data_IF_631268130928
#
_entry.id   IF_631268130928
#
_cell.length_a   1.000
_cell.length_b   1.000
_cell.length_c   1.000
_cell.angle_alpha   90.00
_cell.angle_beta   90.00
_cell.angle_gamma   90.00
#
_symmetry.space_group_name_H-M   'P 1'
#
loop_
_entity.id
_entity.type
_entity.pdbx_description
1 polymer ?
#
# COMPACT_ATOMS: atom_id res chain seq x y z
N UNK A 1 -22.57 -25.06 -13.36
CA UNK A 1 -22.08 -25.21 -12.21
C UNK A 1 -20.32 -25.34 -12.41
N UNK A 2 -19.83 -23.71 -12.53
CA UNK A 2 -18.61 -23.09 -12.72
C UNK A 2 -18.66 -21.85 -11.77
N UNK A 3 -17.26 -22.16 -11.08
CA UNK A 3 -16.34 -21.34 -10.60
C UNK A 3 -17.02 -20.63 -8.76
N UNK A 4 -17.10 -21.69 -8.15
CA UNK A 4 -17.09 -21.06 -6.41
C UNK A 4 -16.02 -21.05 -5.70
N UNK A 5 -14.61 -21.82 -6.79
CA UNK A 5 -13.60 -22.03 -5.82
C UNK A 5 -12.85 -21.10 -5.88
N UNK A 6 -12.59 -20.09 -7.35
CA UNK A 6 -11.84 -18.86 -7.44
C UNK A 6 -12.14 -17.77 -6.33
N UNK A 7 -13.81 -17.89 -5.76
CA UNK A 7 -13.54 -16.99 -5.18
C UNK A 7 -13.86 -17.00 -3.76
N UNK A 8 -13.31 -17.93 -3.32
CA UNK A 8 -13.19 -18.20 -1.77
C UNK A 8 -11.70 -18.59 -1.39
N UNK A 9 -10.91 -18.65 -2.80
CA UNK A 9 -9.64 -18.41 -2.38
C UNK A 9 -8.96 -16.99 -2.55
N UNK A 10 -9.92 -16.49 -3.15
CA UNK A 10 -9.21 -14.99 -3.27
C UNK A 10 -9.48 -14.12 -2.10
N UNK A 11 -11.00 -14.59 -1.91
CA UNK A 11 -11.08 -14.20 -0.02
C UNK A 11 -10.31 -14.69 1.20
N UNK A 12 -10.05 -16.06 1.10
CA UNK A 12 -8.85 -16.78 2.16
C UNK A 12 -7.34 -15.99 1.70
N UNK A 13 -7.06 -15.70 0.75
CA UNK A 13 -5.73 -14.90 0.33
C UNK A 13 -6.26 -13.04 0.85
N UNK A 14 -7.15 -12.58 0.33
CA UNK A 14 -7.77 -11.50 1.22
C UNK A 14 -7.57 -11.20 2.37
N UNK A 15 -8.33 -12.21 3.46
CA UNK A 15 -8.12 -12.40 4.87
C UNK A 15 -6.60 -12.76 5.48
N UNK A 16 -5.49 -13.19 4.76
CA UNK A 16 -4.65 -13.73 5.42
C UNK A 16 -3.82 -12.03 5.41
N UNK A 17 -4.07 -11.38 3.96
CA UNK A 17 -3.18 -9.90 4.23
C UNK A 17 -3.62 -9.06 5.17
N UNK A 18 -5.15 -8.97 5.65
CA UNK A 18 -5.99 -8.47 6.02
C UNK A 18 -5.35 -8.60 7.60
N UNK A 19 -5.40 -10.16 7.86
CA UNK A 19 -4.76 -10.30 9.25
C UNK A 19 -3.17 -9.92 9.70
N UNK A 20 -2.55 -9.96 8.78
CA UNK A 20 -1.08 -9.25 8.84
C UNK A 20 -1.08 -7.52 8.77
N UNK A 21 -2.01 -7.23 8.30
CA UNK A 21 -1.81 -5.79 8.25
C UNK A 21 -3.19 -5.65 9.85
N UNK A 22 -3.64 -5.96 10.32
CA UNK A 22 -4.00 -5.98 11.42
C UNK A 22 -2.50 -5.84 12.81
N UNK A 23 -1.44 -7.08 12.87
CA UNK A 23 -0.81 -7.53 13.21
C UNK A 23 0.59 -6.24 12.98
N UNK A 24 0.63 -6.18 11.73
CA UNK A 24 1.13 -4.91 11.44
C UNK A 24 1.09 -3.44 11.92
N UNK A 25 -0.04 -3.33 11.83
CA UNK A 25 -0.56 -1.93 12.77
C UNK A 25 -0.69 -2.10 14.08
N UNK A 26 -0.76 -3.03 14.86
CA UNK A 26 -0.64 -3.32 16.19
C UNK A 26 0.51 -3.26 16.50
N UNK A 27 1.69 -3.33 16.19
CA UNK A 27 2.93 -3.32 16.09
C UNK A 27 3.58 -2.41 16.05
N UNK A 28 3.17 -1.72 14.82
CA UNK A 28 3.48 -0.61 14.87
C UNK A 28 3.51 0.63 15.98
N UNK A 29 1.95 0.83 16.75
CA UNK A 29 1.47 1.40 17.74
C UNK A 29 1.91 1.10 19.17
N UNK A 30 2.47 -0.41 19.42
CA UNK A 30 3.39 -0.63 20.60
C UNK A 30 4.80 0.25 20.80
N UNK A 31 5.42 0.37 19.98
CA UNK A 31 6.69 0.97 19.18
C UNK A 31 6.63 2.48 19.95
N UNK A 32 5.46 2.94 19.33
CA UNK A 32 4.95 4.71 19.76
C UNK A 32 4.32 4.84 21.52
N UNK A 33 3.92 3.57 22.43
CA UNK A 33 3.48 4.07 23.44
C UNK A 33 4.25 3.57 24.83
N UNK A 34 5.93 3.24 24.25
CA UNK A 34 7.01 3.21 25.45
C UNK A 34 7.60 4.39 25.69
N UNK A 35 6.28 5.60 26.04
CA UNK A 35 6.77 6.64 27.33
C UNK A 35 5.81 7.49 27.72
N UNK A 36 4.99 6.98 28.89
CA UNK A 36 4.30 6.98 29.51
C UNK A 36 4.70 6.75 30.86
N UNK A 37 5.74 7.26 31.70
CA UNK A 37 6.01 6.55 33.32
C UNK A 37 6.90 8.25 33.68
N UNK A 38 6.89 9.17 33.86
CA UNK A 38 7.54 10.14 34.55
C UNK A 38 8.34 9.48 35.78
N UNK A 39 9.45 10.20 35.59
CA UNK A 39 11.14 9.41 36.33
C UNK A 39 12.14 10.87 35.73
N UNK A 40 12.11 11.80 36.41
CA UNK A 40 13.57 12.75 36.26
C UNK A 40 15.01 11.86 36.32
N UNK A 41 15.58 11.78 34.65
CA UNK A 41 16.87 11.58 34.86
C UNK A 41 17.63 12.27 33.67
N UNK A 42 18.39 13.50 33.37
CA UNK A 42 19.05 13.98 31.96
C UNK A 42 19.45 12.90 31.49
N UNK A 43 19.00 12.60 30.45
CA UNK A 43 19.36 11.62 29.13
C UNK A 43 19.78 12.90 28.03
N UNK A 44 20.93 12.81 27.44
CA UNK A 44 21.26 12.95 26.21
C UNK A 44 20.37 12.62 25.55
N UNK A 45 20.05 13.61 23.92
CA UNK A 45 19.15 13.24 23.00
C UNK A 45 19.41 11.81 22.18
N UNK A 46 18.66 10.91 22.62
CA UNK A 46 18.35 10.04 21.80
C UNK A 46 17.82 10.32 20.45
N UNK A 47 18.42 10.22 19.50
CA UNK A 47 18.19 10.13 18.40
C UNK A 47 17.01 9.60 18.22
N UNK A 48 15.74 10.17 18.04
CA UNK A 48 14.24 9.66 17.77
C UNK A 48 14.15 8.75 16.39
N UNK A 49 13.23 7.24 16.82
CA UNK A 49 13.73 6.45 15.76
C UNK A 49 12.76 7.31 15.16
N UNK A 50 13.11 6.85 13.51
CA UNK A 50 12.15 6.67 12.11
C UNK A 50 10.72 7.08 13.12
N UNK A 51 9.78 8.13 12.85
CA UNK A 51 8.50 8.24 13.64
C UNK A 51 8.05 7.12 12.05
N UNK A 52 7.29 6.11 12.24
CA UNK A 52 6.91 5.01 11.24
C UNK A 52 5.25 6.23 10.57
N UNK A 53 5.17 6.75 9.37
CA UNK A 53 4.09 7.20 8.51
C UNK A 53 3.44 7.36 8.81
N UNK A 54 2.35 8.06 8.61
CA UNK A 54 0.65 7.86 8.97
C UNK A 54 -0.31 7.81 8.22
N UNK A 55 -0.88 6.85 8.33
CA UNK A 55 -1.87 5.53 7.86
C UNK A 55 -3.36 6.82 7.43
N UNK A 56 -3.70 6.70 6.19
CA UNK A 56 -4.82 7.05 6.06
C UNK A 56 -5.90 5.95 5.71
N UNK A 57 -6.80 5.86 6.71
CA UNK A 57 -8.06 4.90 5.85
C UNK A 57 -8.98 5.55 5.09
N UNK A 58 -9.33 4.55 4.19
CA UNK A 58 -10.28 4.84 3.04
C UNK A 58 -11.31 3.57 2.74
N UNK A 59 -12.51 4.31 2.77
CA UNK A 59 -13.81 3.08 2.42
C UNK A 59 -13.25 2.49 1.58
N UNK A 60 -13.63 1.15 1.08
CA UNK A 60 -13.18 0.16 0.70
C UNK A 60 -14.00 0.19 -0.43
N UNK A 61 -15.15 0.86 -0.40
CA UNK A 61 -16.17 0.63 -1.64
C UNK A 61 -15.80 1.92 -2.22
N UNK A 62 -15.58 3.22 -2.11
CA UNK A 62 -15.58 4.21 -3.17
C UNK A 62 -13.99 5.09 -2.63
N UNK A 63 -13.05 4.74 -1.76
CA UNK A 63 -11.69 5.03 -1.63
C UNK A 63 -11.40 6.52 -1.29
N UNK A 64 -13.26 7.10 -0.69
CA UNK A 64 -12.85 8.28 0.13
C UNK A 64 -12.80 7.67 1.56
N UNK A 65 -11.49 9.01 2.12
CA UNK A 65 -11.00 9.04 3.56
C UNK A 65 -12.32 8.68 4.65
N UNK A 66 -11.77 8.09 5.56
CA UNK A 66 -12.29 8.18 6.84
C UNK A 66 -11.95 8.44 7.71
N UNK A 67 -10.79 8.24 7.45
CA UNK A 67 -10.02 8.92 9.21
C UNK A 67 -7.98 8.41 9.23
N UNK A 68 -7.29 8.33 9.70
CA UNK A 68 -6.34 8.10 9.87
C UNK A 68 -5.46 7.29 11.33
N UNK A 69 -4.39 7.59 11.40
CA UNK A 69 -3.44 6.42 12.61
C UNK A 69 -3.85 7.65 13.54
N UNK A 70 -3.39 9.10 13.17
CA UNK A 70 -3.04 9.48 14.59
C UNK A 70 -4.17 9.42 16.00
N UNK A 71 -5.43 9.81 14.83
CA UNK A 71 -6.88 9.46 15.87
C UNK A 71 -7.28 7.60 16.58
N UNK A 72 -6.45 6.82 16.03
CA UNK A 72 -5.97 5.20 16.41
C UNK A 72 -6.25 5.37 18.20
N UNK A 73 -6.67 4.33 18.78
CA UNK A 73 -6.50 3.93 19.96
C UNK A 73 -6.43 2.45 20.33
N UNK A 74 -7.18 1.80 19.71
CA UNK A 74 -6.93 -0.07 19.99
C UNK A 74 -7.55 -0.86 18.01
N UNK A 75 -6.50 -1.75 18.08
CA UNK A 75 -7.55 -2.61 17.75
C UNK A 75 -8.44 -3.58 18.41
N UNK A 76 -9.73 -4.35 18.02
CA UNK A 76 -10.26 -5.06 18.77
C UNK A 76 -10.21 -6.34 17.96
N UNK A 77 -9.56 -7.23 18.20
CA UNK A 77 -9.17 -8.84 17.44
C UNK A 77 -10.73 -9.36 17.27
N UNK A 78 -11.33 -9.61 18.43
CA UNK A 78 -12.25 -10.39 18.64
C UNK A 78 -13.35 -10.20 17.51
N UNK A 79 -13.82 -8.45 16.81
CA UNK A 79 -14.65 -8.24 16.09
C UNK A 79 -13.69 -7.54 14.88
N UNK A 80 -12.73 -7.79 14.68
CA UNK A 80 -12.41 -7.45 13.31
C UNK A 80 -12.48 -5.73 13.12
N UNK A 81 -12.32 -5.20 14.23
CA UNK A 81 -12.33 -3.68 14.22
C UNK A 81 -11.36 -3.02 14.59
N UNK A 82 -11.27 -1.41 13.94
CA UNK A 82 -10.22 -0.38 14.52
C UNK A 82 -10.82 0.36 15.55
N UNK A 83 -10.21 1.13 16.37
CA UNK A 83 -11.07 2.66 17.51
C UNK A 83 -10.10 3.30 17.19
N UNK A 84 -10.96 4.36 16.90
CA UNK A 84 -10.64 5.65 16.33
C UNK A 84 -11.36 7.06 17.33
N UNK A 85 -10.64 7.97 17.77
CA UNK A 85 -11.32 8.79 18.79
C UNK A 85 -11.72 9.91 17.77
N UNK A 86 -11.61 9.91 16.61
CA UNK A 86 -12.35 11.22 15.15
C UNK A 86 -12.21 10.47 14.03
N UNK A 87 -13.22 10.74 13.16
CA UNK A 87 -13.25 10.58 12.00
C UNK A 87 -13.50 11.48 11.25
N UNK A 88 -13.80 11.56 9.34
CA UNK A 88 -13.94 12.59 8.58
C UNK A 88 -15.05 12.78 8.77
N UNK A 89 -15.58 13.95 8.01
CA UNK A 89 -16.74 14.66 7.66
C UNK A 89 -17.95 13.49 6.19
N UNK A 90 -16.90 12.51 6.35
CA UNK A 90 -17.24 11.53 5.10
C UNK A 90 -17.55 10.46 5.59
N UNK A 91 -17.70 10.04 7.08
CA UNK A 91 -18.39 9.44 7.85
C UNK A 91 -19.66 9.90 8.47
N UNK A 92 -20.77 9.14 8.33
CA UNK A 92 -22.48 9.64 8.90
C UNK A 92 -22.55 8.11 9.98
N UNK A 93 -23.53 9.04 10.75
CA UNK A 93 -24.08 8.20 11.93
C UNK A 93 -25.53 8.18 11.92
N UNK A 94 -25.89 6.81 11.53
CA UNK A 94 -27.33 6.74 11.18
C UNK A 94 -28.08 7.29 12.78
N UNK A 95 -29.39 7.37 12.71
CA UNK A 95 -30.19 8.24 13.87
C UNK A 95 -30.82 6.97 14.85
N UNK A 96 -30.59 5.99 13.87
CA UNK A 96 -31.40 4.78 14.25
C UNK A 96 -30.52 3.95 15.49
N UNK A 97 -30.59 4.06 16.76
CA UNK A 97 -30.26 3.34 18.02
C UNK A 97 -30.23 1.93 17.57
N UNK A 98 -29.53 0.97 18.16
CA UNK A 98 -29.81 -0.52 18.19
C UNK A 98 -29.11 -1.49 19.33
N UNK A 99 -29.67 -2.30 19.35
CA UNK A 99 -29.06 -2.89 20.65
C UNK A 99 -27.87 -3.88 20.03
N UNK A 100 -26.79 -4.01 20.57
CA UNK A 100 -25.84 -5.40 20.03
C UNK A 100 -26.51 -6.63 20.19
N UNK A 101 -26.59 -7.43 19.38
CA UNK A 101 -26.82 -8.84 19.33
C UNK A 101 -25.49 -9.89 19.61
N UNK A 102 -24.55 -9.25 20.05
CA UNK A 102 -23.43 -10.04 20.35
C UNK A 102 -22.77 -10.15 21.81
N UNK A 103 -23.05 -11.26 21.85
CA UNK A 103 -22.70 -11.84 23.48
C UNK A 103 -22.18 -11.10 24.68
N UNK A 104 -20.47 -10.78 23.95
CA UNK A 104 -19.81 -10.13 24.54
C UNK A 104 -20.27 -8.10 24.52
N UNK A 105 -20.87 -8.30 23.93
CA UNK A 105 -21.59 -6.85 23.61
C UNK A 105 -22.97 -6.21 24.21
N UNK A 106 -23.12 -7.58 25.23
CA UNK A 106 -24.79 -7.66 25.71
C UNK A 106 -25.10 -5.82 26.28
N UNK A 107 -26.27 -5.92 26.15
CA UNK A 107 -26.77 -3.93 26.50
C UNK A 107 -25.96 -3.51 25.68
N UNK A 108 -25.01 -3.19 25.22
CA UNK A 108 -24.22 -2.09 24.58
C UNK A 108 -26.01 -1.24 23.69
N UNK A 109 -25.60 -0.19 23.64
CA UNK A 109 -26.57 0.34 22.54
C UNK A 109 -25.83 1.18 21.36
N UNK A 110 -25.92 0.91 20.12
CA UNK A 110 -24.74 1.35 19.18
C UNK A 110 -25.52 2.36 18.25
N UNK A 111 -25.09 3.29 17.60
CA UNK A 111 -25.28 3.67 16.32
C UNK A 111 -24.35 3.42 15.37
N UNK A 112 -25.06 3.13 14.10
CA UNK A 112 -24.24 2.61 12.78
C UNK A 112 -23.79 3.56 11.97
N UNK A 113 -22.44 3.52 11.21
CA UNK A 113 -21.51 4.31 10.51
C UNK A 113 -21.76 3.65 9.21
N UNK A 114 -22.22 4.75 8.74
CA UNK A 114 -21.97 4.85 6.78
C UNK A 114 -20.96 5.41 6.28
N UNK A 115 -20.42 5.48 4.91
CA UNK A 115 -19.89 5.83 4.09
C UNK A 115 -20.80 7.65 3.40
N UNK A 116 -20.52 8.34 3.44
CA UNK A 116 -21.65 9.30 2.98
C UNK A 116 -21.09 9.47 1.30
N UNK A 117 -20.67 8.78 0.86
CA UNK A 117 -19.76 8.80 -0.58
C UNK A 117 -21.16 7.78 -1.02
N UNK A 118 -20.54 6.56 -0.79
CA UNK A 118 -21.62 4.73 -1.52
C UNK A 118 -21.95 4.17 -0.35
N UNK A 119 -22.54 4.73 0.49
CA UNK A 119 -23.68 4.35 2.32
C UNK A 119 -22.82 3.24 2.50
N UNK A 120 -21.53 2.20 2.22
CA UNK A 120 -21.28 1.05 2.41
C UNK A 120 -21.27 1.37 4.26
N UNK A 121 -21.61 0.13 5.05
CA UNK A 121 -21.76 0.22 6.20
C UNK A 121 -20.23 -0.15 6.66
N UNK A 122 -20.02 1.29 7.41
CA UNK A 122 -18.48 1.05 8.04
C UNK A 122 -18.54 0.57 9.22
N UNK A 123 -19.49 0.62 9.87
CA UNK A 123 -19.27 0.13 11.62
C UNK A 123 -20.19 0.49 12.75
N UNK A 124 -19.46 0.90 13.93
CA UNK A 124 -20.45 1.62 15.04
C UNK A 124 -20.16 2.40 15.48
N UNK A 125 -20.41 3.18 16.19
CA UNK A 125 -20.19 4.08 17.82
C UNK A 125 -21.00 3.39 18.62
N UNK A 126 -20.47 2.93 20.43
CA UNK A 126 -21.12 2.42 21.23
C UNK A 126 -21.57 4.03 21.87
N UNK A 127 -22.67 4.13 22.08
CA UNK A 127 -23.40 5.21 22.99
C UNK A 127 -23.41 4.90 24.39
N UNK A 128 -23.69 3.09 24.69
CA UNK A 128 -24.31 3.00 26.15
C UNK A 128 -23.51 1.41 26.04
N UNK A 129 -22.59 1.72 27.26
CA UNK A 129 -21.42 0.71 27.57
C UNK A 129 -21.80 -0.12 28.55
N UNK A 130 -21.98 -0.97 28.62
CA UNK A 130 -21.12 -1.62 30.28
C UNK A 130 -19.62 -1.18 31.11
N UNK A 131 -19.94 -1.23 32.40
CA UNK A 131 -18.55 -0.84 32.80
C UNK A 131 -17.17 -1.67 32.19
N UNK A 132 -17.56 -2.77 31.89
CA UNK A 132 -16.34 -3.47 31.05
C UNK A 132 -15.94 -2.86 29.87
N UNK A 133 -16.55 -2.10 29.08
CA UNK A 133 -16.99 -2.15 28.04
C UNK A 133 -16.68 -0.39 27.56
N UNK A 134 -16.74 -0.10 28.77
CA UNK A 134 -16.37 1.87 28.92
C UNK A 134 -15.46 2.56 28.04
N UNK A 135 -14.17 1.38 28.15
CA UNK A 135 -12.99 2.08 26.82
C UNK A 135 -13.40 1.86 25.42
N UNK A 136 -14.69 1.49 25.00
CA UNK A 136 -14.97 2.01 23.60
C UNK A 136 -16.23 2.96 23.97
N UNK A 137 -16.99 2.85 24.38
CA UNK A 137 -17.57 4.74 24.25
C UNK A 137 -17.38 5.81 23.57
N UNK A 138 -18.10 6.04 22.85
CA UNK A 138 -17.99 7.45 22.34
C UNK A 138 -16.70 7.00 21.13
N UNK A 139 -16.43 6.23 21.04
CA UNK A 139 -15.26 5.82 20.09
C UNK A 139 -15.76 5.35 19.06
N UNK A 140 -15.20 5.59 17.92
CA UNK A 140 -15.68 5.45 16.08
C UNK A 140 -14.93 3.64 15.53
N UNK A 141 -15.96 2.59 15.93
CA UNK A 141 -15.55 0.82 15.70
C UNK A 141 -15.92 1.05 14.04
N UNK A 142 -14.92 0.93 13.44
CA UNK A 142 -14.30 0.93 12.28
C UNK A 142 -13.72 -0.85 11.57
N UNK A 143 -14.79 -1.77 10.52
CA UNK A 143 -14.68 -2.63 10.53
C UNK A 143 -13.74 -2.91 9.55
N UNK A 144 -12.64 -3.98 9.75
CA UNK A 144 -11.71 -3.93 9.09
C UNK A 144 -12.13 -4.05 7.59
N UNK A 145 -12.98 -4.71 7.59
CA UNK A 145 -13.51 -5.68 5.85
C UNK A 145 -14.05 -4.01 5.26
N UNK A 146 -14.69 -2.96 5.84
CA UNK A 146 -15.03 -1.96 5.32
C UNK A 146 -14.14 -0.59 5.18
N UNK A 147 -13.03 -1.36 5.49
CA UNK A 147 -11.86 0.16 5.13
C UNK A 147 -10.50 -0.47 4.41
N UNK A 148 -9.61 0.35 3.74
CA UNK A 148 -8.41 0.08 3.29
C UNK A 148 -7.16 1.49 3.88
N UNK A 149 -5.76 0.83 3.79
CA UNK A 149 -5.00 1.63 4.34
C UNK A 149 -4.11 2.13 3.30
N UNK A 150 -3.60 3.26 3.45
CA UNK A 150 -2.76 4.08 2.56
C UNK A 150 -1.49 4.56 3.39
N UNK A 151 -0.31 4.01 2.84
CA UNK A 151 0.49 4.93 4.00
C UNK A 151 1.35 6.09 3.54
N UNK A 152 1.23 7.09 4.21
CA UNK A 152 1.84 8.68 3.26
C UNK A 152 3.42 8.69 3.46
N UNK A 153 4.00 8.88 2.33
CA UNK A 153 4.85 9.03 1.92
C UNK A 153 5.49 7.54 1.19
N UNK A 154 4.55 6.73 1.35
CA UNK A 154 4.99 5.39 0.56
C UNK A 154 5.24 5.18 -0.59
N UNK A 155 4.77 6.57 -1.56
CA UNK A 155 4.91 6.77 -2.91
C UNK A 155 6.99 6.71 -3.78
N UNK A 156 7.21 5.45 -3.93
CA UNK A 156 8.89 5.21 -4.60
C UNK A 156 8.77 6.20 -5.74
N UNK A 157 7.92 6.17 -6.54
CA UNK A 157 8.01 6.96 -8.03
C UNK A 157 8.11 8.56 -8.27
N UNK A 158 9.41 8.75 -7.81
CA UNK A 158 9.64 10.13 -8.62
C UNK A 158 9.66 9.94 -9.94
N UNK A 159 9.10 11.40 -10.33
CA UNK A 159 9.24 11.59 -11.84
C UNK A 159 10.93 12.11 -11.63
N UNK A 160 11.73 11.16 -12.23
CA UNK A 160 13.16 11.84 -12.61
C UNK A 160 13.19 12.17 -13.45
N UNK A 161 13.92 13.53 -13.45
CA UNK A 161 14.30 14.29 -14.56
C UNK A 161 14.82 13.33 -15.51
N UNK A 162 14.75 13.38 -16.35
CA UNK A 162 15.45 11.82 -17.60
C UNK A 162 16.64 12.49 -18.12
N UNK A 163 17.37 12.63 -17.03
CA UNK A 163 19.12 13.33 -16.98
C UNK A 163 19.86 11.56 -16.64
N UNK A 164 18.86 10.64 -17.18
CA UNK A 164 20.11 9.28 -17.06
C UNK A 164 19.79 8.58 -18.48
N UNK A 165 20.81 9.73 -19.62
CA UNK A 165 21.40 9.33 -20.73
C UNK A 165 20.30 8.80 -21.55
N UNK A 166 18.69 10.20 -22.04
CA UNK A 166 18.39 9.77 -23.03
C UNK A 166 19.23 10.17 -23.49
N UNK A 167 19.65 8.82 -25.22
CA UNK A 167 20.01 9.34 -26.42
C UNK A 167 18.95 10.51 -27.13
N UNK A 168 19.29 11.90 -27.25
CA UNK A 168 18.97 12.47 -27.81
C UNK A 168 18.35 12.41 -29.19
N UNK A 169 17.88 13.21 -30.15
CA UNK A 169 17.67 13.07 -31.44
C UNK A 169 19.01 13.46 -32.33
N UNK A 170 19.87 13.96 -31.70
CA UNK A 170 21.54 14.13 -32.14
C UNK A 170 22.06 13.22 -32.17
N UNK A 171 21.96 12.14 -30.95
CA UNK A 171 23.10 10.92 -30.48
C UNK A 171 22.31 10.09 -31.43
N UNK A 172 21.37 9.84 -31.70
CA UNK A 172 20.46 8.84 -32.70
C UNK A 172 20.59 9.24 -34.10
N UNK A 173 20.78 10.34 -34.78
CA UNK A 173 21.54 10.78 -35.85
C UNK A 173 23.43 10.41 -35.78
N UNK A 174 24.09 10.85 -35.01
CA UNK A 174 25.25 10.03 -34.78
C UNK A 174 25.73 8.71 -34.43
N UNK A 175 25.06 7.75 -33.95
CA UNK A 175 24.84 6.28 -33.84
C UNK A 175 24.21 5.70 -35.26
N UNK A 176 23.44 6.02 -35.99
CA UNK A 176 22.93 5.78 -37.16
C UNK A 176 24.34 5.47 -38.28
N UNK A 177 25.07 7.03 -38.45
CA UNK A 177 26.13 7.07 -39.40
C UNK A 177 27.37 6.28 -38.63
N UNK A 178 27.48 6.18 -37.33
CA UNK A 178 28.37 5.22 -37.31
C UNK A 178 28.37 3.56 -37.45
N UNK A 179 27.19 3.08 -37.15
CA UNK A 179 26.66 1.92 -37.86
C UNK A 179 26.76 2.10 -39.56
N UNK A 180 26.27 2.80 -40.19
CA UNK A 180 26.30 2.96 -41.86
C UNK A 180 28.08 2.54 -42.53
N UNK A 181 28.74 3.76 -41.48
CA UNK A 181 30.35 3.58 -41.58
C UNK A 181 30.93 2.03 -41.10
N UNK A 182 30.13 1.95 -40.13
CA UNK A 182 30.40 -0.15 -39.99
C UNK A 182 30.19 -0.44 -41.04
N UNK A 183 28.92 -0.76 -41.07
CA UNK A 183 28.89 -1.52 -42.58
C UNK A 183 29.21 -1.22 -43.84
N UNK A 184 29.93 -0.20 -43.91
CA UNK A 184 30.69 -0.29 -45.38
C UNK A 184 31.50 -0.66 -45.22
N UNK A 185 32.35 -0.74 -44.35
CA UNK A 185 33.87 -1.17 -43.57
C UNK A 185 33.50 -3.02 -44.05
N UNK A 186 32.45 -3.55 -43.79
CA UNK A 186 32.01 -4.85 -43.24
C UNK A 186 32.32 -5.16 -44.80
N UNK A 187 31.57 -4.69 -45.32
CA UNK A 187 30.87 -4.99 -47.41
C UNK A 187 32.45 -4.50 -47.82
N UNK A 188 33.38 -3.92 -47.69
CA UNK A 188 34.84 -3.63 -48.12
C UNK A 188 36.05 -4.86 -47.69
N UNK A 189 36.03 -5.10 -46.12
CA UNK A 189 36.20 -6.51 -46.50
C UNK A 189 36.02 -7.87 -46.55
N UNK A 190 34.74 -7.93 -47.13
CA UNK A 190 34.29 -8.97 -47.61
C UNK A 190 34.43 -9.07 -48.67
N UNK A 191 34.55 -8.02 -49.30
CA UNK A 191 34.90 -8.04 -51.12
C UNK A 191 36.14 -8.33 -50.95
N UNK A 192 37.26 -7.94 -50.03
CA UNK A 192 38.62 -8.16 -50.08
C UNK A 192 39.01 -9.83 -50.02
N UNK A 193 38.06 -10.26 -48.40
CA UNK A 193 38.10 -11.69 -48.86
C UNK A 193 37.68 -12.22 -49.86
N UNK A 194 36.68 -11.75 -50.41
CA UNK A 194 36.53 -13.01 -51.97
C UNK A 194 37.70 -12.78 -52.93
N UNK A 195 38.42 -11.55 -53.28
CA UNK A 195 39.55 -11.73 -53.77
C UNK A 195 40.37 -12.20 -53.64
N UNK A 196 41.10 -12.55 -51.62
CA UNK A 196 41.70 -13.53 -51.31
C UNK A 196 41.66 -14.56 -52.33
N UNK A 197 39.94 -15.16 -51.39
CA UNK A 197 39.37 -16.81 -51.42
C UNK A 197 39.77 -17.01 -53.54
N UNK A 198 39.14 -15.99 -54.12
CA UNK A 198 39.37 -16.01 -55.38
C UNK A 198 41.03 -16.39 -56.05
N UNK A 199 41.64 -15.51 -55.58
CA UNK A 199 43.27 -15.99 -56.20
C UNK A 199 44.03 -17.65 -55.37
N UNK A 200 43.30 -17.64 -54.38
CA UNK A 200 43.80 -18.97 -53.76
C UNK A 200 42.78 -20.06 -54.13
N UNK A 201 41.78 -19.99 -54.49
CA UNK A 201 41.17 -21.20 -55.25
C UNK A 201 41.98 -21.02 -56.80
N UNK A 202 42.52 -20.11 -57.51
CA UNK A 202 42.71 -20.52 -58.83
C UNK A 202 44.35 -20.97 -58.69
N UNK A 203 44.82 -20.44 -57.68
CA UNK A 203 46.66 -21.26 -57.43
C UNK A 203 46.63 -22.68 -57.12
N UNK A 204 44.86 -23.13 -56.32
CA UNK A 204 45.10 -24.46 -55.89
C UNK A 204 45.17 -25.46 -57.35
N UNK A 205 44.24 -24.67 -58.61
CA UNK A 205 43.56 -25.29 -59.52
C UNK A 205 44.88 -25.51 -60.63
N UNK A 206 46.08 -24.73 -60.12
CA UNK A 206 47.18 -24.70 -61.08
C UNK A 206 48.67 -25.77 -60.38
N UNK A 207 48.14 -26.78 -59.80
CA UNK A 207 49.07 -27.19 -58.75
C UNK A 207 48.56 -28.75 -59.19
#
# INVERSE_FOLDING_TARGET
>A
KRNDSSLLGRRLSEDSGRHRLLEKWASMWNSVSTDASEASTEKFPEEAAPAEPPLVFLCSGCRRPLGDSLSWVTNQEDTNCILLRCVSCNVSVDKEQKLSKRKDENGCILETLYCAGCSLHLGYVFRCTPKNLDYKRDLFCLSVEAIESYTLGSSEKQIMPEDKELFNLESRVEIEKSLKQMEDVLKALQTKLWEVESKLSFMSCKS
#
